data_IF_704249085910
#
_entry.id   IF_704249085910
#
_cell.length_a   1.000
_cell.length_b   1.000
_cell.length_c   1.000
_cell.angle_alpha   90.00
_cell.angle_beta   90.00
_cell.angle_gamma   90.00
#
_symmetry.space_group_name_H-M   'P 1'
#
loop_
_entity.id
_entity.type
_entity.pdbx_description
1 polymer ?
#
# COMPACT_ATOMS: atom_id res chain seq x y z
N UNK A 1 46.77 89.40 -19.85
CA UNK A 1 45.43 88.73 -19.63
C UNK A 1 45.43 87.88 -20.98
N UNK A 2 45.14 86.47 -21.38
CA UNK A 2 45.17 85.86 -22.59
C UNK A 2 43.89 85.85 -23.06
N UNK A 3 43.08 86.04 -23.80
CA UNK A 3 41.88 86.32 -24.44
C UNK A 3 41.60 85.22 -23.97
N UNK A 4 39.94 85.11 -24.18
CA UNK A 4 38.67 83.90 -23.83
C UNK A 4 38.44 82.88 -24.58
N UNK A 5 39.22 83.16 -25.86
CA UNK A 5 38.87 82.11 -26.97
C UNK A 5 40.13 80.84 -26.68
N UNK A 6 41.02 81.42 -26.01
CA UNK A 6 42.32 80.18 -26.40
C UNK A 6 41.97 79.18 -24.99
N UNK A 7 40.96 79.49 -23.99
CA UNK A 7 40.72 78.24 -22.67
C UNK A 7 39.64 77.28 -23.11
N UNK A 8 39.00 77.67 -24.29
CA UNK A 8 37.90 76.76 -24.62
C UNK A 8 38.40 75.19 -25.13
N UNK A 9 39.66 75.03 -25.94
CA UNK A 9 39.66 73.63 -26.09
C UNK A 9 40.30 73.13 -24.89
N UNK A 10 41.08 73.92 -23.69
CA UNK A 10 41.45 72.99 -22.39
C UNK A 10 40.43 72.76 -21.71
N UNK A 11 39.11 73.28 -21.62
CA UNK A 11 37.79 73.27 -20.73
C UNK A 11 37.41 72.05 -21.56
N UNK A 12 37.59 72.00 -22.82
CA UNK A 12 36.91 70.66 -23.82
C UNK A 12 37.74 69.16 -23.87
N UNK A 13 39.00 69.48 -23.62
CA UNK A 13 40.04 68.48 -23.39
C UNK A 13 40.07 67.69 -21.89
N UNK A 14 39.39 68.40 -20.93
CA UNK A 14 39.24 68.51 -19.64
C UNK A 14 38.14 67.50 -19.27
N UNK A 15 36.94 68.11 -19.84
CA UNK A 15 35.99 67.07 -19.82
C UNK A 15 35.55 66.21 -20.30
N UNK A 16 36.72 65.87 -22.16
CA UNK A 16 36.34 64.38 -22.47
C UNK A 16 37.47 63.59 -21.57
N UNK A 17 38.54 63.67 -21.22
CA UNK A 17 39.44 63.58 -20.31
C UNK A 17 38.71 62.40 -19.31
N UNK A 18 38.08 63.54 -18.58
CA UNK A 18 37.30 63.28 -17.39
C UNK A 18 36.63 62.15 -17.87
N UNK A 19 35.57 62.32 -18.68
CA UNK A 19 34.43 61.34 -19.32
C UNK A 19 35.30 60.32 -19.88
N UNK A 20 36.30 59.86 -20.01
CA UNK A 20 37.37 59.02 -20.60
C UNK A 20 37.39 58.14 -19.64
N UNK A 21 38.03 58.41 -18.59
CA UNK A 21 38.91 57.93 -17.29
C UNK A 21 36.95 57.54 -16.37
N UNK A 22 36.00 58.35 -16.41
CA UNK A 22 35.18 57.46 -15.68
C UNK A 22 34.52 56.58 -16.02
N UNK A 23 34.21 56.52 -17.91
CA UNK A 23 33.69 55.32 -18.15
C UNK A 23 34.58 54.26 -18.16
N UNK A 24 35.76 54.35 -18.31
CA UNK A 24 36.88 53.20 -18.10
C UNK A 24 37.02 52.93 -16.65
N UNK A 25 36.69 53.60 -15.43
CA UNK A 25 36.04 52.88 -13.80
C UNK A 25 35.17 52.41 -14.14
N UNK A 26 34.32 53.02 -14.93
CA UNK A 26 32.82 52.02 -14.66
C UNK A 26 32.83 50.58 -15.68
N UNK A 27 33.68 50.73 -16.79
CA UNK A 27 33.36 49.12 -17.27
C UNK A 27 34.62 48.54 -16.45
N UNK A 28 35.04 48.81 -15.68
CA UNK A 28 36.33 48.20 -14.69
C UNK A 28 35.47 47.34 -13.77
N UNK A 29 34.64 48.22 -12.98
CA UNK A 29 33.97 47.70 -12.09
C UNK A 29 32.83 47.21 -12.54
N UNK A 30 32.02 47.27 -13.36
CA UNK A 30 31.21 46.39 -14.14
C UNK A 30 31.51 44.79 -14.55
N UNK A 31 32.68 44.86 -14.94
CA UNK A 31 33.50 43.68 -15.40
C UNK A 31 33.76 42.42 -14.19
N UNK A 32 35.16 43.83 -13.38
CA UNK A 32 35.00 43.01 -11.93
C UNK A 32 34.09 42.21 -11.09
N UNK A 33 32.84 43.43 -11.31
CA UNK A 33 31.33 42.84 -10.93
C UNK A 33 31.18 41.38 -11.11
N UNK A 34 31.17 41.29 -12.55
CA UNK A 34 30.46 40.17 -13.43
C UNK A 34 31.77 38.85 -13.31
N UNK A 35 32.51 39.03 -13.28
CA UNK A 35 33.57 38.22 -12.36
C UNK A 35 33.62 37.71 -10.90
N UNK A 36 33.30 38.31 -10.10
CA UNK A 36 32.66 37.98 -9.05
C UNK A 36 31.79 37.15 -9.21
N UNK A 37 30.84 37.38 -9.55
CA UNK A 37 29.48 36.73 -9.91
C UNK A 37 29.40 35.73 -10.38
N UNK A 38 30.09 35.20 -11.43
CA UNK A 38 30.92 34.05 -12.11
C UNK A 38 31.63 33.19 -11.29
N UNK A 39 32.46 33.87 -10.38
CA UNK A 39 33.61 33.19 -9.10
C UNK A 39 32.61 32.81 -8.36
N UNK A 40 31.66 33.32 -7.89
CA UNK A 40 30.53 32.77 -6.71
C UNK A 40 29.67 31.69 -7.03
N UNK A 41 29.00 31.91 -8.64
CA UNK A 41 28.32 30.64 -9.48
C UNK A 41 29.56 29.17 -9.26
N UNK A 42 30.54 29.67 -9.99
CA UNK A 42 31.54 28.39 -9.40
C UNK A 42 32.16 28.06 -8.58
N UNK A 43 31.56 28.64 -7.43
CA UNK A 43 31.76 28.52 -5.89
C UNK A 43 30.65 27.58 -5.41
N UNK A 44 29.78 27.89 -5.71
CA UNK A 44 28.52 26.99 -5.20
C UNK A 44 28.40 25.62 -6.30
N UNK A 45 28.64 26.04 -7.59
CA UNK A 45 28.61 24.89 -8.45
C UNK A 45 29.83 23.59 -7.80
N UNK A 46 30.73 24.08 -7.30
CA UNK A 46 31.69 23.16 -6.99
C UNK A 46 31.09 22.90 -5.21
N UNK A 47 30.77 23.78 -4.55
CA UNK A 47 29.97 23.41 -3.51
C UNK A 47 28.97 22.22 -3.05
N UNK A 48 27.94 22.32 -4.35
CA UNK A 48 27.09 21.62 -4.68
C UNK A 48 27.72 19.99 -5.20
N UNK A 49 28.60 20.27 -6.02
CA UNK A 49 29.40 18.67 -6.64
C UNK A 49 30.35 18.29 -5.27
N UNK A 50 30.74 18.95 -4.31
CA UNK A 50 31.58 18.15 -3.05
C UNK A 50 30.85 17.74 -2.32
N UNK A 51 29.48 18.45 -1.98
CA UNK A 51 28.38 17.86 -1.14
C UNK A 51 27.67 17.11 -1.78
N UNK A 52 27.78 16.37 -3.08
CA UNK A 52 26.94 14.97 -3.90
C UNK A 52 28.26 13.98 -3.88
N UNK A 53 29.14 14.34 -3.95
CA UNK A 53 30.49 13.44 -4.12
C UNK A 53 30.71 12.70 -2.50
N UNK A 54 30.66 13.70 -1.79
CA UNK A 54 30.66 13.28 -0.24
C UNK A 54 29.69 12.20 0.28
N UNK A 55 28.55 12.57 -0.30
CA UNK A 55 27.22 12.01 0.23
C UNK A 55 27.32 10.59 -0.72
N UNK A 56 27.88 10.24 -1.82
CA UNK A 56 28.26 9.09 -2.86
C UNK A 56 29.77 8.82 -2.57
N UNK A 57 30.63 8.94 -1.71
CA UNK A 57 31.91 8.10 -0.60
C UNK A 57 30.91 7.84 0.37
N UNK A 58 30.16 8.48 1.30
CA UNK A 58 29.62 8.15 2.37
C UNK A 58 28.73 6.57 2.19
N UNK A 59 27.78 6.97 0.75
CA UNK A 59 27.20 6.10 0.44
C UNK A 59 27.79 4.48 0.33
N UNK A 60 29.10 4.93 -0.68
CA UNK A 60 30.32 3.77 -1.21
C UNK A 60 30.83 3.19 -0.01
N UNK A 61 31.24 3.59 1.19
CA UNK A 61 31.68 3.07 2.35
C UNK A 61 30.62 2.06 3.40
N UNK A 62 29.26 2.46 3.42
CA UNK A 62 28.25 1.89 3.82
C UNK A 62 27.94 0.64 3.38
N UNK A 63 28.09 0.74 1.65
CA UNK A 63 27.93 -0.34 0.70
C UNK A 63 29.28 -1.39 1.11
N UNK A 64 30.22 -1.15 1.11
CA UNK A 64 31.66 -1.91 1.30
C UNK A 64 31.71 -2.16 2.74
N UNK A 65 30.77 -2.22 3.54
CA UNK A 65 30.70 -2.36 5.17
C UNK A 65 29.96 -3.56 5.41
N UNK A 66 28.94 -3.56 3.86
CA UNK A 66 27.57 -4.76 4.46
C UNK A 66 26.71 -3.89 5.75
N UNK A 67 25.83 -3.35 4.84
CA UNK A 67 24.36 -3.27 5.56
C UNK A 67 24.80 -2.06 6.42
N UNK A 68 24.82 -1.08 5.63
CA UNK A 68 25.03 0.42 6.38
C UNK A 68 23.95 0.87 7.34
N UNK A 69 23.30 1.90 7.94
CA UNK A 69 22.37 2.72 8.03
C UNK A 69 22.56 3.90 7.40
N UNK A 70 21.50 4.19 6.77
CA UNK A 70 21.19 5.32 6.30
C UNK A 70 20.72 6.47 6.76
N UNK A 71 21.58 7.29 6.54
CA UNK A 71 21.48 8.86 7.40
C UNK A 71 19.87 9.65 6.82
N UNK A 72 19.11 9.64 7.95
CA UNK A 72 17.56 10.41 7.36
C UNK A 72 18.18 11.93 7.37
N UNK A 73 17.80 12.35 6.67
CA UNK A 73 18.31 14.07 5.92
C UNK A 73 17.14 14.43 6.95
N UNK A 74 17.21 15.71 8.10
CA UNK A 74 16.67 16.22 9.09
C UNK A 74 15.29 16.98 8.72
N UNK A 75 15.44 17.66 7.60
CA UNK A 75 14.04 18.13 6.61
C UNK A 75 13.22 17.13 6.73
N UNK A 76 13.37 16.21 6.18
CA UNK A 76 12.40 15.09 5.91
C UNK A 76 11.48 14.48 7.09
N UNK A 77 12.46 14.28 8.50
CA UNK A 77 11.93 14.02 9.74
C UNK A 77 10.70 15.14 10.26
N UNK A 78 12.06 16.37 10.60
CA UNK A 78 10.48 17.59 10.88
C UNK A 78 9.23 17.56 9.95
N UNK A 79 9.66 17.52 8.57
CA UNK A 79 8.37 17.38 8.19
C UNK A 79 7.33 16.69 8.08
N UNK A 80 8.07 15.08 8.48
CA UNK A 80 6.61 14.31 9.12
C UNK A 80 6.08 14.39 10.38
N UNK A 81 6.76 15.02 11.40
CA UNK A 81 6.48 15.30 12.10
C UNK A 81 5.81 16.56 12.48
N UNK A 82 5.67 17.04 11.67
CA UNK A 82 5.00 18.55 11.22
C UNK A 82 3.72 18.14 11.01
N UNK A 83 3.72 17.55 9.60
CA UNK A 83 2.77 17.09 9.09
C UNK A 83 1.30 16.31 9.91
N UNK A 84 1.94 14.71 10.71
CA UNK A 84 1.23 14.48 11.95
C UNK A 84 1.04 14.71 13.64
N UNK A 85 1.78 15.61 13.37
CA UNK A 85 1.63 16.96 14.74
C UNK A 85 2.41 15.48 15.86
N UNK A 86 3.04 14.68 15.31
CA UNK A 86 3.81 13.87 16.23
C UNK A 86 5.24 13.75 16.07
N UNK A 87 5.88 13.60 17.36
CA UNK A 87 7.53 13.41 17.39
C UNK A 87 8.15 12.18 17.52
N UNK A 88 9.36 11.84 16.63
CA UNK A 88 9.69 10.21 16.91
C UNK A 88 10.25 10.32 18.01
N UNK A 89 9.54 8.85 18.71
CA UNK A 89 10.37 8.37 20.10
C UNK A 89 11.46 8.14 20.21
N UNK A 90 12.53 7.53 18.99
CA UNK A 90 13.25 7.80 18.93
C UNK A 90 14.05 7.69 17.33
N UNK A 91 15.12 8.45 16.98
CA UNK A 91 15.36 8.53 15.69
C UNK A 91 15.47 7.10 14.63
N UNK A 92 14.44 7.90 13.58
CA UNK A 92 14.13 6.92 12.96
C UNK A 92 15.98 6.17 11.77
N UNK A 93 15.75 5.26 12.26
CA UNK A 93 16.91 4.60 11.72
C UNK A 93 16.84 3.72 10.13
N UNK A 94 17.26 3.32 9.56
CA UNK A 94 16.69 2.47 8.08
C UNK A 94 18.46 2.21 7.65
N UNK A 95 17.88 0.90 6.87
CA UNK A 95 18.77 -0.16 6.87
C UNK A 95 19.26 -0.02 5.06
N UNK A 96 20.53 -0.34 4.74
CA UNK A 96 20.50 -0.46 3.03
C UNK A 96 20.32 -2.48 2.93
N UNK A 97 19.75 -2.45 1.73
CA UNK A 97 19.58 -3.98 1.46
C UNK A 97 20.05 -4.19 -0.34
N UNK A 98 20.18 -4.80 -0.52
CA UNK A 98 20.51 -5.39 -2.11
C UNK A 98 18.53 -5.79 -2.05
N UNK A 99 18.53 -5.50 -3.63
CA UNK A 99 17.26 -5.32 -3.95
C UNK A 99 17.21 -6.66 -4.02
N UNK A 100 17.70 -8.01 -4.13
CA UNK A 100 17.49 -9.63 -4.04
C UNK A 100 17.09 -10.01 -2.52
N UNK A 101 17.91 -9.42 -1.53
CA UNK A 101 17.93 -9.82 -0.06
C UNK A 101 16.50 -8.75 0.27
N UNK A 102 16.39 -7.79 -0.28
CA UNK A 102 15.07 -6.87 0.14
C UNK A 102 13.77 -8.07 -0.20
N UNK A 103 13.91 -8.46 -1.44
CA UNK A 103 12.74 -9.47 -1.83
C UNK A 103 12.51 -10.85 -0.59
N UNK A 104 13.51 -11.55 -0.29
CA UNK A 104 14.12 -12.59 0.62
C UNK A 104 12.78 -12.01 2.21
N UNK A 105 13.92 -11.06 2.01
CA UNK A 105 13.25 -10.42 3.85
C UNK A 105 11.66 -10.02 3.68
N UNK A 106 10.86 -9.78 2.56
CA UNK A 106 10.01 -9.25 2.75
C UNK A 106 8.86 -10.97 2.28
N UNK A 107 9.49 -11.99 1.94
CA UNK A 107 8.92 -13.00 1.66
C UNK A 107 8.90 -13.86 3.50
N UNK A 108 9.73 -13.84 3.65
CA UNK A 108 10.15 -13.96 5.18
C UNK A 108 8.99 -13.27 6.21
N UNK A 109 8.87 -12.28 6.09
CA UNK A 109 8.33 -11.51 6.86
C UNK A 109 6.41 -11.48 6.43
N UNK A 110 6.45 -12.10 5.30
CA UNK A 110 5.13 -12.42 5.05
C UNK A 110 4.77 -13.55 6.03
N UNK A 111 5.48 -14.48 5.59
CA UNK A 111 5.34 -16.04 6.39
C UNK A 111 5.27 -15.64 7.74
N UNK A 112 6.36 -15.23 8.66
CA UNK A 112 6.19 -14.61 9.86
C UNK A 112 5.16 -14.42 10.71
N UNK A 113 4.30 -13.49 9.84
CA UNK A 113 2.94 -12.91 9.99
C UNK A 113 2.07 -13.68 10.32
N UNK A 114 1.76 -15.03 9.41
CA UNK A 114 0.88 -15.91 9.82
C UNK A 114 0.91 -17.30 10.06
N UNK A 115 2.56 -17.36 10.81
CA UNK A 115 3.21 -18.62 11.10
C UNK A 115 3.70 -19.61 9.99
N UNK A 116 4.18 -20.62 9.76
CA UNK A 116 4.36 -21.51 8.77
C UNK A 116 3.48 -22.27 8.10
N UNK A 117 2.31 -22.69 8.80
CA UNK A 117 1.03 -23.39 8.24
C UNK A 117 0.63 -22.39 8.20
N UNK A 118 0.07 -21.11 8.33
CA UNK A 118 -0.97 -20.47 8.37
C UNK A 118 -0.61 -19.77 7.08
N UNK A 119 -0.31 -20.01 6.45
CA UNK A 119 0.24 -19.03 4.64
C UNK A 119 -0.24 -20.47 3.70
N UNK A 120 -0.12 -21.59 4.47
CA UNK A 120 -0.49 -23.06 3.31
C UNK A 120 -2.03 -22.72 3.92
N UNK A 121 -2.43 -23.20 4.93
CA UNK A 121 -3.91 -23.15 4.86
C UNK A 121 -4.51 -22.16 4.29
N UNK A 122 -4.17 -20.55 4.41
CA UNK A 122 -4.78 -20.28 3.39
C UNK A 122 -4.42 -19.65 1.93
N UNK A 123 -3.42 -20.54 1.44
CA UNK A 123 -3.61 -20.95 0.20
C UNK A 123 -4.92 -22.28 -0.17
N UNK A 124 -4.98 -22.96 0.23
CA UNK A 124 -5.86 -24.18 0.33
C UNK A 124 -6.92 -23.74 0.62
N UNK A 125 -7.21 -22.61 1.64
CA UNK A 125 -9.17 -21.96 1.86
C UNK A 125 -9.07 -21.24 0.68
N UNK A 126 -8.74 -20.18 0.04
CA UNK A 126 -8.57 -19.60 -0.96
C UNK A 126 -8.17 -19.97 -2.47
N UNK A 127 -8.19 -21.35 -2.34
CA UNK A 127 -8.40 -22.00 -3.61
C UNK A 127 -9.48 -22.77 -3.89
N UNK A 128 -10.41 -22.84 -2.99
CA UNK A 128 -11.54 -24.03 -2.69
C UNK A 128 -12.58 -22.74 -2.45
N UNK A 129 -12.11 -21.42 -2.08
CA UNK A 129 -13.20 -20.50 -2.36
C UNK A 129 -13.16 -20.37 -3.39
N UNK A 130 -12.41 -20.32 -3.98
CA UNK A 130 -12.52 -19.80 -6.07
C UNK A 130 -11.71 -18.70 -5.99
N UNK A 131 -10.87 -18.30 -5.05
CA UNK A 131 -10.22 -16.88 -5.20
C UNK A 131 -8.99 -16.72 -6.14
N UNK A 132 -8.23 -17.83 -5.79
CA UNK A 132 -7.14 -18.10 -5.94
C UNK A 132 -7.74 -19.38 -7.68
N UNK A 133 -6.59 -18.98 -8.09
CA UNK A 133 -6.73 -20.11 -9.41
C UNK A 133 -5.66 -21.46 -9.27
N UNK A 134 -5.92 -22.34 -9.63
CA UNK A 134 -5.01 -23.60 -9.29
C UNK A 134 -3.28 -23.28 -9.47
N UNK A 135 -3.19 -22.52 -10.46
CA UNK A 135 -1.73 -22.15 -10.74
C UNK A 135 -1.20 -21.02 -10.03
N UNK A 136 -2.00 -20.32 -9.10
CA UNK A 136 -1.56 -19.21 -7.95
C UNK A 136 -0.81 -19.77 -6.30
N UNK A 137 0.74 -19.10 -6.41
CA UNK A 137 1.28 -19.56 -5.54
C UNK A 137 1.22 -18.29 -4.61
N UNK A 138 0.28 -18.62 -3.55
CA UNK A 138 -0.15 -17.23 -2.33
C UNK A 138 0.81 -16.46 -1.56
N UNK A 139 2.35 -17.25 -1.27
CA UNK A 139 3.18 -16.55 -0.68
C UNK A 139 4.02 -15.87 -2.14
N UNK A 140 4.29 -16.37 -2.99
CA UNK A 140 5.06 -16.02 -3.92
C UNK A 140 4.73 -14.51 -4.87
N UNK A 141 3.39 -14.78 -4.81
CA UNK A 141 2.68 -13.82 -5.37
C UNK A 141 2.69 -12.49 -4.69
N UNK A 142 2.44 -12.70 -3.39
CA UNK A 142 2.36 -11.62 -2.47
C UNK A 142 3.67 -10.86 -2.32
N UNK A 143 4.65 -11.74 -2.36
CA UNK A 143 5.96 -11.36 -2.13
C UNK A 143 6.32 -10.67 -3.75
N UNK A 144 6.09 -11.12 -5.15
CA UNK A 144 6.89 -10.24 -5.84
C UNK A 144 5.54 -8.90 -6.21
N UNK A 145 4.80 -8.89 -5.27
CA UNK A 145 3.43 -7.75 -5.57
C UNK A 145 4.83 -6.77 -4.74
N UNK A 146 4.81 -6.91 -3.55
CA UNK A 146 5.61 -6.48 -2.69
C UNK A 146 6.99 -5.79 -2.90
N UNK A 147 7.35 -6.72 -3.77
CA UNK A 147 9.12 -6.54 -3.94
C UNK A 147 9.47 -5.98 -5.47
N UNK A 148 8.19 -5.95 -6.53
CA UNK A 148 8.51 -5.76 -7.64
C UNK A 148 8.86 -3.74 -7.35
N UNK A 149 9.73 -3.43 -8.11
CA UNK A 149 10.22 -1.76 -8.20
C UNK A 149 10.01 -1.43 -7.07
N UNK A 150 10.37 -2.07 -5.71
CA UNK A 150 9.88 -1.28 -4.23
C UNK A 150 11.55 -1.02 -4.13
N UNK A 151 12.16 0.54 -3.49
CA UNK A 151 13.06 1.11 -3.32
C UNK A 151 13.72 0.77 -2.13
N UNK A 152 12.27 0.92 -1.34
CA UNK A 152 11.72 1.34 0.15
C UNK A 152 10.84 0.29 0.92
N UNK A 153 11.35 -0.08 1.61
CA UNK A 153 9.97 -1.07 2.28
C UNK A 153 9.85 -1.23 3.99
N UNK A 154 9.12 -1.26 4.55
CA UNK A 154 8.69 -1.33 5.81
C UNK A 154 8.34 -2.59 6.52
N UNK A 155 8.92 -2.64 7.38
CA UNK A 155 8.79 -4.46 8.06
C UNK A 155 7.66 -3.76 9.56
N UNK A 156 6.77 -4.09 9.33
CA UNK A 156 5.75 -3.95 10.04
C UNK A 156 5.87 -5.07 11.42
N UNK A 157 6.62 -5.85 11.26
CA UNK A 157 7.01 -7.16 12.39
C UNK A 157 8.33 -6.48 13.54
N UNK A 158 9.23 -6.02 12.91
CA UNK A 158 10.30 -5.25 13.52
C UNK A 158 10.31 -3.74 13.46
N UNK A 159 9.05 -3.30 13.01
CA UNK A 159 9.25 -1.61 12.90
C UNK A 159 10.44 -0.88 12.19
N UNK A 160 11.30 -1.49 11.46
CA UNK A 160 12.36 -1.29 10.66
C UNK A 160 12.74 -0.51 9.25
N UNK A 161 12.83 0.27 8.78
CA UNK A 161 12.57 0.62 7.74
C UNK A 161 14.11 -0.19 6.72
N UNK A 162 13.79 0.11 5.96
CA UNK A 162 14.73 -0.75 4.37
C UNK A 162 14.52 -0.17 3.12
N UNK A 163 16.20 0.20 2.99
CA UNK A 163 16.03 1.22 1.50
C UNK A 163 17.09 0.19 0.49
N UNK A 164 16.97 0.17 -0.54
CA UNK A 164 17.64 -0.94 -1.49
C UNK A 164 19.11 -0.15 -2.13
N UNK A 165 19.65 -0.67 -2.42
CA UNK A 165 21.46 -0.13 -3.13
C UNK A 165 20.92 1.34 -4.21
N UNK A 166 19.56 0.89 -4.95
CA UNK A 166 19.53 2.03 -5.88
C UNK A 166 18.83 3.10 -5.34
N UNK A 167 18.51 3.59 -3.92
CA UNK A 167 17.99 4.20 -3.36
C UNK A 167 18.51 5.78 -2.80
N UNK A 168 18.43 6.35 -3.67
CA UNK A 168 19.16 7.92 -3.51
C UNK A 168 18.06 9.32 -3.43
N UNK A 169 18.45 9.98 -2.64
CA UNK A 169 17.82 11.09 -1.95
C UNK A 169 18.41 12.78 -2.81
N UNK A 170 19.51 12.23 -3.28
CA UNK A 170 20.22 13.52 -3.90
C UNK A 170 19.11 14.69 -4.98
N UNK A 171 18.25 14.30 -5.61
CA UNK A 171 17.82 14.72 -7.04
C UNK A 171 16.38 13.75 -7.04
N UNK A 172 16.44 12.72 -6.36
CA UNK A 172 14.93 11.93 -6.91
C UNK A 172 13.95 12.36 -6.00
N UNK A 173 13.24 12.76 -6.64
CA UNK A 173 11.70 13.03 -5.82
C UNK A 173 11.00 11.74 -5.50
N UNK A 174 10.85 10.95 -6.84
CA UNK A 174 10.34 9.38 -5.91
C UNK A 174 10.87 9.29 -4.88
N UNK A 175 12.36 8.97 -4.81
CA UNK A 175 12.90 8.19 -3.91
C UNK A 175 12.49 9.11 -1.97
N UNK A 176 12.65 10.52 -2.37
CA UNK A 176 12.30 11.13 -1.42
C UNK A 176 10.84 11.40 -1.27
N UNK A 177 9.90 11.08 -2.34
CA UNK A 177 8.36 10.33 -1.55
C UNK A 177 8.33 9.35 -1.03
N UNK A 178 8.78 8.19 -1.45
CA UNK A 178 9.17 6.85 -1.08
C UNK A 178 9.56 7.17 0.76
N UNK A 179 10.46 7.69 0.91
CA UNK A 179 11.14 7.86 2.53
C UNK A 179 9.96 8.58 2.83
N UNK A 180 9.46 9.69 2.39
CA UNK A 180 8.14 10.05 3.32
C UNK A 180 7.58 9.20 3.68
N UNK A 181 6.73 8.52 3.14
CA UNK A 181 5.85 7.19 3.05
C UNK A 181 6.85 6.32 3.78
N UNK A 182 8.04 5.60 3.94
CA UNK A 182 8.51 4.90 4.93
C UNK A 182 8.58 5.81 6.72
N UNK A 183 9.16 7.30 6.79
CA UNK A 183 9.22 7.34 8.15
C UNK A 183 7.87 7.80 8.33
N UNK A 184 7.15 8.29 7.75
CA UNK A 184 5.15 7.83 8.26
C UNK A 184 5.01 6.39 8.59
N UNK A 185 5.37 5.45 8.10
CA UNK A 185 5.36 4.09 8.43
C UNK A 185 5.94 4.00 10.27
N UNK A 186 6.94 4.21 10.19
CA UNK A 186 8.15 4.26 11.41
C UNK A 186 7.47 5.17 12.29
N UNK A 187 7.16 6.40 12.04
CA UNK A 187 6.61 7.63 13.21
C UNK A 187 5.13 6.95 13.88
N UNK A 188 4.55 6.35 12.40
CA UNK A 188 2.70 5.18 13.65
C UNK A 188 3.72 4.14 14.52
N UNK A 189 4.59 3.38 13.86
CA UNK A 189 4.74 2.27 14.21
C UNK A 189 5.45 2.52 15.96
N UNK A 190 5.81 3.69 15.86
CA UNK A 190 6.79 3.87 17.19
C UNK A 190 5.44 4.38 18.23
N UNK A 191 4.52 5.52 17.80
CA UNK A 191 3.34 6.09 18.51
C UNK A 191 2.09 4.53 18.85
N UNK A 192 1.95 3.86 18.05
CA UNK A 192 0.89 3.20 17.45
C UNK A 192 1.01 1.04 17.05
N UNK A 193 2.27 0.89 18.38
CA UNK A 193 2.52 -0.32 17.47
C UNK A 193 1.66 -1.64 17.30
N UNK A 194 1.44 -2.21 16.54
CA UNK A 194 0.38 -3.35 16.22
C UNK A 194 0.31 -4.37 17.69
N UNK A 195 -1.05 -5.09 17.86
CA UNK A 195 -0.68 -5.85 18.81
C UNK A 195 -0.33 -6.77 18.20
N UNK A 196 0.26 -8.00 19.72
CA UNK A 196 1.24 -9.14 19.44
C UNK A 196 0.81 -10.20 18.44
N UNK A 197 -0.83 -10.25 19.22
CA UNK A 197 -1.36 -10.86 18.63
C UNK A 197 -2.44 -10.86 17.56
N UNK A 198 -1.93 -11.82 16.07
CA UNK A 198 -2.93 -11.66 15.18
C UNK A 198 -4.49 -11.52 15.12
N UNK A 199 -4.99 -10.51 14.37
CA UNK A 199 -6.27 -10.13 14.65
C UNK A 199 -7.09 -10.76 13.87
N UNK A 200 -6.57 -11.63 13.39
CA UNK A 200 -7.59 -12.21 11.64
C UNK A 200 -7.33 -11.48 11.00
N UNK A 201 -7.67 -12.01 9.31
CA UNK A 201 -7.68 -11.73 8.25
C UNK A 201 -8.42 -10.17 7.53
N UNK A 202 -9.40 -9.99 7.88
CA UNK A 202 -10.32 -8.95 7.80
C UNK A 202 -9.58 -7.43 8.57
N UNK A 203 -10.23 -7.86 10.29
CA UNK A 203 -9.38 -7.02 10.71
C UNK A 203 -7.86 -6.13 10.56
N UNK A 204 -6.91 -7.93 10.32
CA UNK A 204 -5.61 -7.08 10.03
C UNK A 204 -5.25 -6.34 9.13
N UNK A 205 -6.31 -6.78 7.48
CA UNK A 205 -6.12 -6.08 6.56
C UNK A 205 -6.77 -4.37 6.88
N UNK A 206 -7.81 -4.31 7.40
CA UNK A 206 -8.37 -3.22 7.65
C UNK A 206 -7.41 -1.81 8.04
N UNK A 207 -6.73 -2.71 9.11
CA UNK A 207 -5.62 -1.82 10.44
C UNK A 207 -4.56 -1.43 8.85
N UNK A 208 -4.03 -2.79 8.35
CA UNK A 208 -3.37 -2.30 6.99
C UNK A 208 -3.12 -0.90 5.87
N UNK A 209 -4.87 -1.05 5.80
CA UNK A 209 -5.35 -0.27 5.19
C UNK A 209 -4.88 0.69 5.71
N UNK A 210 -5.17 1.39 7.01
CA UNK A 210 -5.62 2.67 7.73
C UNK A 210 -3.74 3.32 7.75
N UNK A 211 -2.38 1.96 7.82
CA UNK A 211 -1.63 2.35 8.27
C UNK A 211 -0.56 2.64 6.86
N UNK A 212 -1.30 2.18 6.25
CA UNK A 212 -0.57 2.41 4.49
C UNK A 212 -1.30 3.72 3.39
N UNK A 213 -2.35 3.34 3.92
CA UNK A 213 -3.10 4.85 3.33
C UNK A 213 -2.87 6.22 4.26
N UNK A 214 -2.73 6.01 5.13
CA UNK A 214 -1.90 7.17 5.80
C UNK A 214 -0.78 8.15 5.15
N UNK A 215 0.12 6.59 4.83
CA UNK A 215 1.73 7.00 4.87
C UNK A 215 1.59 7.28 3.34
N UNK A 216 0.56 6.73 2.40
CA UNK A 216 0.45 7.11 1.59
C UNK A 216 -0.30 8.26 0.66
N UNK A 217 -1.25 8.65 1.62
CA UNK A 217 -1.26 9.89 1.51
C UNK A 217 -0.44 11.52 2.21
N UNK A 218 0.23 10.62 2.78
CA UNK A 218 1.49 11.90 2.94
C UNK A 218 2.52 11.69 1.61
N UNK A 219 2.68 10.45 1.10
CA UNK A 219 3.61 10.56 0.41
C UNK A 219 2.78 11.24 -1.09
N UNK A 220 1.76 11.11 -1.01
CA UNK A 220 1.14 11.86 -2.69
C UNK A 220 0.93 13.61 -1.97
N UNK A 221 0.80 13.83 -0.80
CA UNK A 221 0.95 15.43 -0.50
C UNK A 221 2.71 15.66 -0.93
N UNK A 222 3.53 15.03 -0.31
CA UNK A 222 4.58 15.43 -1.21
C UNK A 222 4.96 15.24 -2.87
N UNK A 223 4.45 14.70 -3.23
CA UNK A 223 4.32 14.68 -4.77
C UNK A 223 3.54 16.15 -5.29
N UNK A 224 2.33 16.22 -4.58
CA UNK A 224 1.56 17.55 -4.75
C UNK A 224 2.22 18.83 -5.04
N UNK A 225 2.91 18.58 -3.41
CA UNK A 225 3.93 20.01 -3.04
C UNK A 225 5.52 20.18 -3.99
N UNK A 226 5.88 19.63 -4.84
CA UNK A 226 7.18 18.81 -5.68
C UNK A 226 6.33 19.07 -7.40
N UNK A 227 4.96 19.41 -7.52
CA UNK A 227 4.73 19.00 -8.40
C UNK A 227 5.09 20.12 -9.79
N UNK A 228 5.62 21.47 -9.28
CA UNK A 228 6.43 22.44 -10.31
C UNK A 228 7.39 22.12 -10.21
N UNK A 229 8.56 21.38 -9.50
CA UNK A 229 9.88 21.08 -9.99
C UNK A 229 10.00 19.45 -10.62
N UNK A 230 8.78 18.73 -10.59
CA UNK A 230 8.59 17.55 -11.38
C UNK A 230 8.41 17.94 -12.59
N UNK A 231 7.49 18.64 -13.08
CA UNK A 231 7.18 19.20 -14.43
C UNK A 231 5.62 18.62 -14.73
N UNK A 232 5.84 18.25 -16.15
CA UNK A 232 4.50 17.34 -16.83
C UNK A 232 5.72 15.95 -17.26
N UNK A 233 6.31 15.46 -16.34
CA UNK A 233 6.92 14.36 -16.24
C UNK A 233 5.87 13.01 -16.42
N UNK A 234 5.84 12.58 -16.97
CA UNK A 234 4.56 11.04 -17.01
C UNK A 234 5.56 10.47 -15.64
N UNK A 235 5.23 9.90 -14.80
CA UNK A 235 5.37 8.96 -14.14
C UNK A 235 5.86 7.60 -14.86
N UNK A 236 7.33 6.94 -15.35
CA UNK A 236 7.24 5.66 -15.70
C UNK A 236 6.37 5.16 -15.01
N UNK A 237 5.37 4.32 -15.04
CA UNK A 237 5.10 3.25 -14.83
C UNK A 237 5.78 2.05 -14.95
N UNK A 238 6.36 1.57 -13.99
CA UNK A 238 7.00 0.18 -14.03
C UNK A 238 6.02 -0.75 -14.55
N UNK A 239 6.88 -1.03 -15.70
CA UNK A 239 6.16 -2.08 -16.69
C UNK A 239 6.34 -3.06 -16.17
N UNK A 240 7.32 -3.86 -15.11
CA UNK A 240 7.32 -4.77 -14.68
C UNK A 240 6.00 -5.03 -13.57
N UNK A 241 5.85 -4.01 -13.52
CA UNK A 241 4.61 -4.19 -11.85
C UNK A 241 3.35 -4.05 -12.42
N UNK A 242 2.97 -3.38 -13.91
CA UNK A 242 2.26 -3.54 -14.66
C UNK A 242 1.52 -4.91 -15.05
N UNK A 243 2.80 -5.61 -15.58
CA UNK A 243 2.65 -6.51 -15.73
C UNK A 243 2.34 -8.45 -15.01
N UNK A 244 3.05 -7.92 -13.70
CA UNK A 244 3.06 -8.73 -12.82
C UNK A 244 1.32 -8.63 -12.16
N UNK A 245 1.17 -7.08 -11.99
CA UNK A 245 -0.65 -6.94 -11.93
C UNK A 245 -1.64 -7.63 -12.74
N UNK A 246 -1.01 -7.70 -13.82
CA UNK A 246 -1.97 -8.39 -14.86
C UNK A 246 -2.23 -9.66 -14.84
N UNK A 247 -1.08 -10.24 -14.60
CA UNK A 247 -0.89 -11.93 -14.41
C UNK A 247 -1.73 -12.46 -12.84
N UNK A 248 -2.02 -11.56 -12.00
CA UNK A 248 -2.83 -11.96 -10.48
C UNK A 248 -4.37 -12.25 -11.02
N UNK A 249 -5.06 -13.52 -10.15
CA UNK A 249 -6.26 -13.42 -9.65
C UNK A 249 -6.91 -11.99 -9.32
N UNK A 250 -8.50 -11.90 -9.92
CA UNK A 250 -9.13 -10.24 -9.31
C UNK A 250 -8.84 -10.10 -7.78
N UNK A 251 -8.79 -11.31 -7.15
CA UNK A 251 -9.05 -11.32 -5.56
C UNK A 251 -7.59 -11.11 -4.84
N UNK A 252 -6.64 -11.40 -5.65
CA UNK A 252 -5.14 -10.91 -5.15
C UNK A 252 -4.67 -9.32 -5.98
N UNK A 253 -4.88 -9.52 -6.77
CA UNK A 253 -5.02 -7.57 -7.36
C UNK A 253 -5.83 -6.56 -6.18
N UNK A 254 -6.91 -7.24 -6.28
CA UNK A 254 -7.74 -6.13 -5.24
C UNK A 254 -7.43 -5.99 -3.84
N UNK A 255 -6.85 -7.34 -3.37
CA UNK A 255 -6.36 -7.31 -2.59
C UNK A 255 -5.00 -6.23 -1.73
N UNK A 256 -4.28 -6.47 -3.08
CA UNK A 256 -3.02 -5.25 -2.92
C UNK A 256 -2.87 -3.95 -3.03
N UNK A 257 -4.34 -3.73 -4.11
CA UNK A 257 -4.41 -2.60 -4.25
C UNK A 257 -5.18 -1.83 -3.39
N UNK A 258 -6.04 -2.21 -2.36
CA UNK A 258 -6.99 -1.88 -1.13
C UNK A 258 -6.53 -0.94 -0.32
N UNK A 259 -5.26 -1.05 0.24
CA UNK A 259 -4.39 0.03 0.84
C UNK A 259 -4.11 1.33 0.65
N UNK A 260 -3.47 1.04 -0.76
CA UNK A 260 -3.12 2.19 -1.48
C UNK A 260 -4.48 3.11 -2.32
N UNK A 261 -5.35 2.47 -2.09
CA UNK A 261 -6.95 2.75 -2.81
C UNK A 261 -7.90 3.46 -1.38
N UNK A 262 -8.77 2.03 -1.62
CA UNK A 262 -9.55 3.21 -0.30
C UNK A 262 -9.10 2.82 0.74
N UNK A 263 -8.42 2.56 1.11
CA UNK A 263 -7.09 2.78 2.62
C UNK A 263 -6.56 4.27 2.58
N UNK A 264 -6.12 4.62 1.55
CA UNK A 264 -5.77 5.84 1.37
C UNK A 264 -6.93 6.93 1.42
N UNK A 265 -8.14 7.03 1.16
CA UNK A 265 -9.34 7.62 0.68
C UNK A 265 -9.57 7.32 2.13
N UNK A 266 -10.20 6.41 2.73
CA UNK A 266 -10.13 6.43 4.62
C UNK A 266 -9.17 7.31 5.33
N UNK A 267 -7.94 7.01 5.07
CA UNK A 267 -7.09 7.79 6.17
C UNK A 267 -7.38 9.46 6.03
N UNK A 268 -6.96 9.40 4.68
CA UNK A 268 -7.30 11.03 3.79
C UNK A 268 -8.62 11.78 4.38
N UNK A 269 -9.68 11.41 4.36
CA UNK A 269 -10.72 11.30 5.54
C UNK A 269 -11.16 11.80 6.63
N UNK A 270 -10.18 11.12 7.66
CA UNK A 270 -9.59 11.62 8.60
C UNK A 270 -8.73 12.32 9.07
N UNK A 271 -7.63 12.65 7.94
CA UNK A 271 -6.41 14.10 7.92
C UNK A 271 -7.49 15.02 7.81
N UNK A 272 -8.07 15.03 6.81
CA UNK A 272 -8.39 16.52 6.35
C UNK A 272 -9.22 17.33 7.35
N UNK A 273 -10.12 16.51 8.47
CA UNK A 273 -10.30 16.80 9.74
C UNK A 273 -9.69 16.87 10.96
N UNK A 274 -8.14 17.06 10.53
CA UNK A 274 -7.40 17.46 11.79
C UNK A 274 -6.87 16.16 12.21
N UNK A 275 -5.59 15.98 12.57
CA UNK A 275 -4.79 15.35 13.17
C UNK A 275 -5.03 14.07 14.40
N UNK A 276 -6.46 15.01 15.25
CA UNK A 276 -7.13 13.85 16.24
C UNK A 276 -7.91 13.05 15.77
N UNK A 277 -8.86 13.17 14.64
CA UNK A 277 -9.70 12.07 13.79
C UNK A 277 -8.53 10.85 13.65
N UNK A 278 -7.23 11.50 12.83
CA UNK A 278 -6.74 10.55 12.41
C UNK A 278 -5.92 9.51 13.35
N UNK A 279 -5.21 10.13 14.19
CA UNK A 279 -4.66 9.01 16.04
C UNK A 279 -5.57 8.68 16.35
N UNK A 280 -6.72 8.85 16.96
CA UNK A 280 -8.06 7.95 17.18
C UNK A 280 -8.10 7.37 16.37
N UNK A 281 -7.92 7.14 15.36
CA UNK A 281 -8.46 5.53 14.59
C UNK A 281 -6.94 4.92 15.13
N UNK A 282 -5.90 5.04 14.70
CA UNK A 282 -4.74 4.49 15.33
C UNK A 282 -5.10 4.44 16.52
N UNK A 283 -5.59 4.53 17.76
CA UNK A 283 -5.56 3.93 18.88
C UNK A 283 -6.44 2.65 19.07
N UNK A 284 -7.58 3.34 18.05
CA UNK A 284 -8.63 2.44 17.87
C UNK A 284 -9.35 1.85 16.39
N UNK A 285 -8.01 1.05 16.35
CA UNK A 285 -8.15 1.11 14.68
C UNK A 285 -9.45 -0.25 13.76
N UNK A 286 -9.58 -0.06 12.72
CA UNK A 286 -10.98 -0.20 12.25
C UNK A 286 -10.56 -1.83 12.38
N UNK A 287 -12.10 -2.24 12.37
CA UNK A 287 -11.48 -3.86 12.89
C UNK A 287 -12.29 -4.81 11.99
N UNK A 288 -12.57 -4.34 10.72
CA UNK A 288 -13.47 -4.78 9.35
C UNK A 288 -13.06 -3.96 8.40
N UNK A 289 -12.80 -4.70 7.21
CA UNK A 289 -12.69 -3.73 5.69
C UNK A 289 -14.04 -3.12 5.63
N UNK A 290 -14.59 -3.60 6.09
CA UNK A 290 -16.21 -2.50 5.78
C UNK A 290 -16.44 -1.33 6.39
N UNK A 291 -15.93 -1.31 8.00
CA UNK A 291 -14.93 -0.01 8.14
C UNK A 291 -14.48 0.99 7.48
N UNK A 292 -13.71 0.42 6.74
CA UNK A 292 -12.69 1.37 6.01
C UNK A 292 -14.03 1.83 4.06
N UNK A 293 -14.15 0.73 4.29
CA UNK A 293 -15.06 0.88 3.02
C UNK A 293 -16.34 1.97 2.87
N UNK A 294 -16.49 1.77 4.22
CA UNK A 294 -17.92 2.82 4.23
C UNK A 294 -17.88 3.38 5.82
N UNK A 295 -16.83 4.46 6.15
CA UNK A 295 -16.66 5.08 7.26
C UNK A 295 -17.86 5.83 7.73
N UNK A 296 -19.07 6.12 7.14
CA UNK A 296 -20.46 7.04 7.12
C UNK A 296 -21.20 5.97 8.22
N UNK A 297 -21.04 4.72 7.76
CA UNK A 297 -22.00 3.36 8.42
C UNK A 297 -21.71 3.07 9.46
N UNK A 298 -22.68 3.12 10.93
CA UNK A 298 -22.39 2.93 12.23
C UNK A 298 -21.15 2.17 12.30
N UNK A 299 -20.09 1.93 13.24
CA UNK A 299 -19.68 0.58 13.47
C UNK A 299 -20.35 -0.59 13.68
N UNK A 300 -20.25 -1.79 13.09
CA UNK A 300 -20.65 -3.10 13.69
C UNK A 300 -19.49 -3.83 14.40
N UNK A 301 -20.57 -4.28 15.59
CA UNK A 301 -19.99 -4.86 16.29
C UNK A 301 -19.86 -6.39 15.63
N UNK A 302 -18.78 -7.35 15.75
CA UNK A 302 -18.60 -8.65 14.93
C UNK A 302 -19.33 -9.74 16.27
N UNK A 303 -20.95 -9.90 15.36
CA UNK A 303 -21.27 -11.02 15.70
C UNK A 303 -20.82 -12.46 15.55
N UNK A 304 -21.30 -12.85 16.77
CA UNK A 304 -21.11 -14.26 17.35
C UNK A 304 -21.80 -15.00 15.97
N UNK A 305 -21.03 -15.70 14.91
CA UNK A 305 -21.71 -16.35 14.24
C UNK A 305 -21.06 -18.42 14.44
N UNK A 306 -22.85 -18.38 14.90
CA UNK A 306 -22.60 -19.65 15.01
C UNK A 306 -22.81 -20.43 13.55
N UNK A 307 -21.74 -21.44 13.57
CA UNK A 307 -20.81 -22.05 12.82
C UNK A 307 -21.64 -23.58 13.18
N UNK A 308 -21.87 -24.37 11.95
CA UNK A 308 -22.65 -25.51 12.29
C UNK A 308 -21.28 -26.74 12.54
N UNK A 309 -21.84 -27.35 13.66
CA UNK A 309 -20.59 -28.76 14.45
C UNK A 309 -20.19 -29.57 13.03
N UNK A 310 -19.01 -28.84 13.16
CA UNK A 310 -17.75 -30.44 12.02
C UNK A 310 -17.39 -31.17 13.23
N UNK A 311 -17.09 -32.35 12.31
CA UNK A 311 -16.59 -33.07 13.20
C UNK A 311 -15.56 -33.68 13.69
N UNK A 312 -14.33 -32.92 13.44
CA UNK A 312 -12.58 -32.48 13.39
C UNK A 312 -12.48 -30.90 13.35
N UNK A 313 -11.33 -30.93 14.37
CA UNK A 313 -10.67 -29.20 14.26
C UNK A 313 -10.22 -28.70 13.39
N UNK A 314 -10.51 -27.60 12.63
CA UNK A 314 -10.66 -26.50 11.78
C UNK A 314 -8.77 -26.45 11.50
N UNK A 315 -8.33 -26.60 10.22
CA UNK A 315 -7.23 -26.19 10.26
C UNK A 315 -6.89 -24.49 10.39
N UNK A 316 -8.15 -23.49 10.02
CA UNK A 316 -8.26 -22.71 9.57
C UNK A 316 -9.57 -22.25 10.08
N UNK A 317 -9.95 -21.39 11.21
CA UNK A 317 -11.19 -19.85 11.60
C UNK A 317 -10.76 -18.88 11.32
N UNK A 318 -11.13 -18.17 9.97
CA UNK A 318 -10.58 -16.79 9.77
C UNK A 318 -12.21 -16.08 8.85
N UNK A 319 -12.38 -14.89 8.70
CA UNK A 319 -13.28 -14.03 8.33
C UNK A 319 -13.08 -13.46 7.22
N UNK A 320 -13.68 -13.43 5.85
CA UNK A 320 -13.39 -13.13 4.43
C UNK A 320 -13.26 -11.23 4.59
N UNK A 321 -14.30 -10.84 5.57
CA UNK A 321 -14.99 -9.56 5.39
C UNK A 321 -15.54 -8.54 4.07
N UNK A 322 -16.06 -7.95 3.79
CA UNK A 322 -16.41 -6.73 3.13
C UNK A 322 -15.64 -7.07 2.19
N UNK A 323 -14.16 -6.24 2.32
CA UNK A 323 -13.52 -6.76 0.96
C UNK A 323 -13.25 -8.06 0.10
N UNK A 324 -13.40 -9.35 0.87
CA UNK A 324 -13.32 -10.41 0.76
C UNK A 324 -14.62 -10.79 -0.02
N UNK A 325 -15.50 -10.67 0.38
CA UNK A 325 -17.31 -10.82 -0.17
C UNK A 325 -17.12 -10.09 -1.62
N UNK A 326 -16.57 -8.78 -1.49
CA UNK A 326 -16.59 -7.92 -3.29
C UNK A 326 -16.08 -8.75 -4.15
N UNK A 327 -14.58 -9.23 -3.77
CA UNK A 327 -13.79 -9.78 -4.59
C UNK A 327 -13.74 -10.95 -5.34
N UNK A 328 -14.88 -11.47 -4.31
CA UNK A 328 -15.52 -13.21 -4.95
C UNK A 328 -16.43 -13.01 -6.02
N UNK A 329 -16.86 -11.89 -5.61
CA UNK A 329 -18.10 -11.94 -6.73
C UNK A 329 -17.91 -10.73 -7.79
N UNK A 330 -16.14 -10.06 -8.03
CA UNK A 330 -16.14 -9.37 -8.68
C UNK A 330 -15.86 -10.38 -10.11
N UNK A 331 -15.79 -11.29 -10.11
CA UNK A 331 -15.29 -12.45 -11.46
C UNK A 331 -16.77 -12.58 -12.48
N UNK A 332 -17.93 -11.96 -11.50
CA UNK A 332 -19.13 -11.88 -12.49
C UNK A 332 -19.21 -10.45 -13.26
N UNK A 333 -18.57 -9.53 -13.33
CA UNK A 333 -17.76 -8.92 -13.95
C UNK A 333 -18.98 -7.24 -14.18
N UNK A 334 -19.25 -7.71 -12.91
CA UNK A 334 -20.42 -6.16 -12.41
C UNK A 334 -19.90 -5.16 -11.19
N UNK A 335 -18.47 -5.20 -11.25
CA UNK A 335 -18.31 -4.47 -9.60
C UNK A 335 -19.21 -3.15 -9.16
N UNK A 336 -20.33 -2.48 -9.94
CA UNK A 336 -21.04 -2.12 -8.80
C UNK A 336 -22.04 -2.96 -8.33
N UNK A 337 -22.90 -3.75 -8.44
CA UNK A 337 -23.48 -4.64 -8.43
C UNK A 337 -22.65 -5.20 -6.55
N UNK A 338 -21.43 -5.74 -7.61
CA UNK A 338 -20.56 -6.61 -5.91
C UNK A 338 -20.06 -5.54 -5.04
N UNK A 339 -20.16 -4.18 -5.67
CA UNK A 339 -20.24 -3.58 -4.22
C UNK A 339 -21.53 -3.10 -3.31
N UNK A 340 -22.46 -2.74 -4.07
CA UNK A 340 -23.56 -2.78 -3.46
C UNK A 340 -24.07 -4.20 -2.24
N UNK A 341 -24.05 -5.04 -2.82
CA UNK A 341 -24.46 -6.02 -2.08
C UNK A 341 -23.33 -6.07 -0.98
N UNK A 342 -22.03 -5.63 -1.16
CA UNK A 342 -20.90 -6.39 -0.49
C UNK A 342 -21.23 -4.72 1.07
N UNK A 343 -21.72 -3.78 0.68
CA UNK A 343 -22.32 -2.59 1.51
C UNK A 343 -23.39 -2.57 2.45
N UNK A 344 -24.07 -4.57 2.39
CA UNK A 344 -25.21 -5.32 2.96
C UNK A 344 -24.07 -6.10 4.05
N UNK A 345 -22.80 -6.46 4.25
CA UNK A 345 -22.19 -7.00 4.94
C UNK A 345 -22.40 -7.14 6.53
N UNK A 346 -22.23 -8.03 7.13
CA UNK A 346 -22.48 -7.89 8.39
C UNK A 346 -21.74 -8.35 8.95
N UNK A 347 -21.30 -9.95 8.77
CA UNK A 347 -20.34 -10.62 9.51
C UNK A 347 -20.10 -11.60 8.40
N UNK A 348 -18.89 -12.76 8.28
CA UNK A 348 -18.97 -13.67 7.66
C UNK A 348 -17.54 -14.56 8.85
N UNK A 349 -17.89 -16.06 8.37
CA UNK A 349 -16.66 -16.94 8.68
C UNK A 349 -16.27 -17.96 7.97
N UNK A 350 -14.94 -18.22 7.27
CA UNK A 350 -15.23 -19.57 6.69
C UNK A 350 -13.86 -20.43 7.86
N UNK A 351 -14.45 -21.74 6.91
CA UNK A 351 -13.62 -22.80 8.50
C UNK A 351 -12.72 -23.74 6.83
N UNK A 352 -11.50 -23.86 6.92
CA UNK A 352 -10.93 -25.04 6.42
C UNK A 352 -10.51 -25.79 7.36
N UNK A 353 -11.69 -27.27 6.83
CA UNK A 353 -11.45 -28.37 8.06
C UNK A 353 -10.94 -29.79 7.52
N UNK A 354 -10.63 -30.64 7.80
CA UNK A 354 -10.84 -32.10 7.07
C UNK A 354 -11.91 -32.74 6.65
N UNK A 355 -11.62 -33.43 5.26
CA UNK A 355 -12.98 -33.88 4.25
C UNK A 355 -12.36 -35.16 3.62
N UNK A 356 -12.54 -36.29 4.85
CA UNK A 356 -11.40 -37.53 4.36
C UNK A 356 -10.43 -37.95 4.92
N UNK A 357 -9.34 -38.67 4.47
CA UNK A 357 -7.75 -39.11 4.91
C UNK A 357 -7.02 -38.12 3.88
N UNK A 358 -7.36 -37.61 3.08
CA UNK A 358 -6.30 -37.06 2.19
C UNK A 358 -7.23 -35.36 0.96
N UNK A 359 -8.00 -34.80 2.44
CA UNK A 359 -8.87 -33.90 1.35
C UNK A 359 -9.50 -32.81 2.56
N UNK A 360 -9.29 -31.85 2.34
CA UNK A 360 -10.26 -30.86 3.08
C UNK A 360 -11.25 -30.07 2.35
N UNK A 361 -12.22 -29.66 2.85
CA UNK A 361 -13.47 -28.98 2.66
C UNK A 361 -13.49 -27.27 3.41
N UNK A 362 -13.89 -26.79 2.78
CA UNK A 362 -13.85 -25.20 2.92
C UNK A 362 -15.91 -25.02 3.15
N UNK A 363 -15.81 -24.02 4.32
CA UNK A 363 -17.34 -23.88 4.81
C UNK A 363 -17.43 -22.25 4.95
N UNK A 364 -18.20 -21.69 4.04
CA UNK A 364 -18.18 -19.88 4.57
C UNK A 364 -19.88 -19.23 4.77
N UNK A 365 -19.82 -19.18 5.87
CA UNK A 365 -21.09 -18.46 6.38
C UNK A 365 -21.19 -16.83 5.92
N UNK A 366 -21.74 -16.39 5.64
CA UNK A 366 -22.05 -14.84 5.17
C UNK A 366 -23.17 -14.17 5.95
N UNK A 367 -23.32 -13.57 6.84
CA UNK A 367 -24.20 -12.92 7.60
C UNK A 367 -24.55 -11.54 6.71
N UNK A 368 -26.00 -10.90 6.16
CA UNK A 368 -26.01 -9.88 5.53
C UNK A 368 -27.45 -9.11 6.73
N UNK A 369 -27.36 -7.99 6.06
CA UNK A 369 -27.84 -7.01 7.42
C UNK A 369 -29.46 -7.04 7.01
N UNK A 370 -29.99 -8.03 5.79
CA UNK A 370 -31.47 -8.11 4.85
C UNK A 370 -31.83 -9.20 4.30
N UNK A 371 -32.82 -9.62 4.42
CA UNK A 371 -33.28 -10.79 3.70
C UNK A 371 -32.98 -10.26 1.93
N UNK A 372 -33.48 -9.48 1.58
CA UNK A 372 -33.29 -9.08 0.36
C UNK A 372 -31.86 -8.97 -0.12
N UNK A 373 -31.31 -8.31 0.42
CA UNK A 373 -29.51 -8.37 0.22
C UNK A 373 -29.13 -10.11 0.36
N UNK A 374 -29.72 -10.62 0.78
CA UNK A 374 -29.49 -12.30 1.14
C UNK A 374 -29.94 -12.84 -0.30
N UNK A 375 -31.06 -12.32 -0.64
CA UNK A 375 -31.57 -12.67 -1.67
C UNK A 375 -30.96 -12.56 -3.18
N UNK A 376 -30.64 -10.97 -3.06
CA UNK A 376 -28.86 -10.92 -3.93
C UNK A 376 -27.87 -11.88 -3.97
N UNK A 377 -27.65 -11.59 -3.14
CA UNK A 377 -26.32 -12.60 -3.15
C UNK A 377 -26.53 -13.59 -3.26
N UNK A 378 -27.73 -14.59 -2.68
CA UNK A 378 -27.66 -15.96 -3.18
C UNK A 378 -27.90 -15.99 -4.87
N UNK A 379 -28.50 -14.86 -4.91
CA UNK A 379 -28.86 -15.01 -7.02
C UNK A 379 -27.20 -15.35 -7.70
N UNK A 380 -26.29 -14.28 -7.14
CA UNK A 380 -24.93 -13.88 -7.67
C UNK A 380 -23.89 -15.30 -6.95
N UNK A 381 -24.29 -15.93 -5.96
CA UNK A 381 -23.74 -17.21 -5.45
C UNK A 381 -24.04 -18.42 -6.25
N UNK A 382 -25.18 -18.37 -6.20
CA UNK A 382 -25.32 -19.43 -7.42
C UNK A 382 -24.83 -19.43 -8.79
N UNK A 383 -24.39 -18.21 -9.85
CA UNK A 383 -23.67 -17.72 -10.93
C UNK A 383 -22.18 -18.35 -10.74
N UNK A 384 -21.87 -17.62 -9.27
CA UNK A 384 -20.19 -17.98 -8.48
C UNK A 384 -19.67 -19.51 -8.75
N UNK A 385 -20.54 -20.20 -8.10
CA UNK A 385 -20.18 -21.84 -8.13
C UNK A 385 -20.30 -22.30 -9.71
N UNK A 386 -21.44 -22.13 -10.33
CA UNK A 386 -21.63 -22.65 -11.45
C UNK A 386 -20.21 -22.37 -12.28
N UNK A 387 -19.94 -21.16 -12.37
CA UNK A 387 -18.67 -20.48 -12.97
C UNK A 387 -17.65 -21.22 -12.77
N UNK A 388 -17.55 -21.69 -11.05
CA UNK A 388 -16.39 -22.14 -10.67
C UNK A 388 -16.29 -24.08 -11.05
N UNK A 389 -17.60 -24.36 -11.16
CA UNK A 389 -17.96 -25.93 -11.76
C UNK A 389 -17.71 -25.78 -13.26
N UNK A 390 -17.23 -24.78 -14.21
CA UNK A 390 -17.15 -25.01 -15.50
C UNK A 390 -18.58 -24.99 -16.11
N UNK A 391 -19.82 -24.75 -15.71
CA UNK A 391 -21.08 -24.51 -15.80
C UNK A 391 -21.33 -22.96 -16.55
N UNK A 392 -22.31 -23.76 -18.01
CA UNK A 392 -22.67 -22.29 -18.37
C UNK A 392 -24.22 -21.72 -17.95
N UNK A 393 -24.84 -22.53 -17.48
CA UNK A 393 -26.49 -22.24 -16.60
C UNK A 393 -25.89 -22.23 -15.11
N UNK A 394 -26.58 -21.06 -14.33
CA UNK A 394 -26.34 -20.77 -13.31
C UNK A 394 -27.09 -22.27 -12.13
N UNK A 395 -26.52 -22.51 -11.10
CA UNK A 395 -26.84 -23.36 -10.49
C UNK A 395 -28.29 -22.68 -9.38
N UNK A 396 -28.82 -23.31 -9.11
CA UNK A 396 -30.58 -23.71 -7.81
C UNK A 396 -30.12 -23.69 -6.65
N UNK A 397 -30.61 -23.22 -6.25
CA UNK A 397 -30.48 -23.05 -4.73
C UNK A 397 -30.44 -24.50 -3.76
N UNK A 398 -29.62 -24.68 -3.17
CA UNK A 398 -29.75 -26.34 -2.49
C UNK A 398 -29.11 -27.10 -3.55
N UNK A 399 -28.92 -27.29 -5.00
CA UNK A 399 -28.16 -28.00 -5.78
C UNK A 399 -26.99 -28.33 -5.21
N UNK A 400 -26.41 -29.54 -5.20
CA UNK A 400 -24.92 -30.09 -5.09
C UNK A 400 -24.52 -29.82 -6.88
N UNK A 401 -23.50 -29.42 -6.42
CA UNK A 401 -22.66 -29.03 -8.20
C UNK A 401 -21.62 -29.64 -7.90
N UNK A 402 -21.05 -30.67 -8.91
CA UNK A 402 -19.70 -31.51 -8.82
C UNK A 402 -18.98 -30.82 -10.28
N UNK A 403 -17.43 -30.30 -9.85
CA UNK A 403 -16.80 -29.71 -10.42
C UNK A 403 -16.20 -30.79 -10.72
N UNK A 404 -14.88 -30.50 -12.11
CA UNK A 404 -14.28 -30.93 -12.99
C UNK A 404 -13.17 -32.21 -12.09
N UNK A 405 -13.29 -31.55 -10.94
CA UNK A 405 -12.06 -32.69 -9.93
C UNK A 405 -12.61 -32.99 -8.71
N UNK A 406 -14.04 -33.52 -9.16
CA UNK A 406 -15.06 -34.43 -8.48
C UNK A 406 -15.21 -33.81 -6.91
N UNK A 407 -15.14 -31.92 -7.17
CA UNK A 407 -15.85 -31.78 -5.66
C UNK A 407 -17.18 -31.55 -5.97
N UNK A 408 -17.83 -30.98 -4.54
CA UNK A 408 -19.22 -30.73 -4.31
C UNK A 408 -19.60 -29.15 -3.72
N UNK A 409 -20.00 -28.46 -4.57
CA UNK A 409 -20.14 -27.22 -4.67
C UNK A 409 -21.57 -26.91 -4.29
N UNK A 410 -22.16 -26.00 -3.24
CA UNK A 410 -23.00 -25.87 -2.83
C UNK A 410 -22.97 -24.42 -2.63
N UNK A 411 -24.61 -23.72 -2.62
CA UNK A 411 -25.03 -22.36 -1.90
C UNK A 411 -26.23 -22.76 -1.17
N UNK A 412 -26.34 -22.69 -0.06
CA UNK A 412 -27.47 -22.78 1.07
C UNK A 412 -28.17 -21.66 1.48
N UNK A 413 -28.96 -21.87 2.26
CA UNK A 413 -29.24 -20.57 3.26
C UNK A 413 -29.77 -21.20 4.09
N UNK A 414 -29.00 -20.78 5.76
CA UNK A 414 -29.19 -21.20 6.88
C UNK A 414 -30.85 -20.33 7.46
N UNK A 415 -30.36 -19.18 7.51
CA UNK A 415 -31.59 -18.55 7.94
C UNK A 415 -31.76 -17.36 6.42
N UNK A 416 -32.79 -16.35 6.80
CA UNK A 416 -33.64 -15.12 5.98
C UNK A 416 -32.21 -14.47 5.63
N UNK A 417 -30.97 -14.07 6.12
CA UNK A 417 -30.22 -13.23 6.25
C UNK A 417 -29.00 -13.91 6.11
N UNK A 418 -28.54 -15.04 6.33
CA UNK A 418 -27.67 -16.12 6.48
C UNK A 418 -27.16 -16.89 4.66
N UNK A 419 -26.21 -16.52 3.90
CA UNK A 419 -25.98 -17.48 2.74
C UNK A 419 -24.55 -18.28 3.64
N UNK A 420 -24.78 -19.62 2.77
CA UNK A 420 -23.42 -20.24 3.35
C UNK A 420 -23.11 -21.05 1.95
N UNK A 421 -21.62 -20.71 1.81
CA UNK A 421 -21.10 -21.72 0.34
C UNK A 421 -20.49 -22.58 1.20
N UNK A 422 -20.66 -24.01 0.69
CA UNK A 422 -19.60 -25.20 0.66
C UNK A 422 -18.62 -25.87 -0.47
N UNK A 423 -17.40 -26.16 0.07
CA UNK A 423 -16.83 -26.76 -1.19
C UNK A 423 -16.14 -28.20 -0.38
N UNK A 424 -16.78 -29.13 -0.14
CA UNK A 424 -16.30 -30.82 -0.02
C UNK A 424 -15.84 -31.85 -0.97
N UNK A 425 -15.04 -32.34 -0.69
CA UNK A 425 -14.91 -34.15 -1.40
C UNK A 425 -15.70 -34.80 -0.95
N UNK A 426 -16.54 -34.98 0.01
CA UNK A 426 -16.88 -35.61 0.41
C UNK A 426 -18.50 -35.97 0.14
N UNK A 427 -19.56 -36.81 -0.07
CA UNK A 427 -20.91 -36.52 -0.52
C UNK A 427 -21.13 -36.56 1.05
N UNK A 428 -21.57 -36.96 2.05
CA UNK A 428 -21.64 -37.54 3.51
C UNK A 428 -21.47 -36.06 3.88
N UNK A 429 -20.47 -35.36 4.41
CA UNK A 429 -19.88 -34.18 3.99
C UNK A 429 -21.15 -32.63 3.39
N UNK A 430 -21.37 -33.08 2.16
CA UNK A 430 -22.04 -32.13 1.35
C UNK A 430 -23.78 -32.69 1.76
N UNK A 431 -24.04 -33.34 2.22
CA UNK A 431 -25.55 -33.90 2.55
C UNK A 431 -25.76 -33.26 4.44
N UNK A 432 -24.63 -33.19 5.36
CA UNK A 432 -24.79 -33.25 6.12
C UNK A 432 -24.73 -31.56 6.73
N UNK A 433 -23.94 -30.85 6.19
CA UNK A 433 -23.75 -28.93 5.94
C UNK A 433 -24.08 -28.69 5.36
N UNK A 434 -24.88 -28.90 4.15
CA UNK A 434 -25.25 -28.16 3.37
C UNK A 434 -26.75 -28.10 3.03
N UNK A 435 -27.88 -28.66 4.42
CA UNK A 435 -28.79 -28.69 4.19
C UNK A 435 -29.95 -28.45 5.84
N UNK A 436 -28.55 -27.99 6.61
CA UNK A 436 -28.43 -27.23 8.06
C UNK A 436 -28.79 -25.62 7.48
#
# INVERSE_FOLDING_TARGET
MPSPQNLLPWILGGVIGAGGILQGLHWRSVNDTAKLEGLENQLRIAGEENAMLQRENESLRSLAQGGGELAVPQEMIDRVEKEFGLRYLSSPVLHRIASEELRDRIGAAIESRFGPSGIDDRQEAYGLIGWLRPEDELLAQLTAVRSVGARAWFDDVTGQGWVTDRFDLSNNIPDQAALIRLLSRILFHQHFPPAPAYPGDDAARAREALHQGAAAGAEARFYALNARTIGFMPMKENAEAVQLMATLSPFLRGLTAFPAAEGKAYADSLYVRGNDPLHAAFRNPPQTTHAVLFPAKPAMEPLALELPAISEEPFLTETAGNLGLRLWLEPLGDSGTSFEIASHWKNDRYLLFPDGEESSAVLWDIELDSAEAADQLQALALKRVASLAARQEPATAGEVILTPDKRHLQISRPSPTRIRFLNTFETSTAATLGSR
#
